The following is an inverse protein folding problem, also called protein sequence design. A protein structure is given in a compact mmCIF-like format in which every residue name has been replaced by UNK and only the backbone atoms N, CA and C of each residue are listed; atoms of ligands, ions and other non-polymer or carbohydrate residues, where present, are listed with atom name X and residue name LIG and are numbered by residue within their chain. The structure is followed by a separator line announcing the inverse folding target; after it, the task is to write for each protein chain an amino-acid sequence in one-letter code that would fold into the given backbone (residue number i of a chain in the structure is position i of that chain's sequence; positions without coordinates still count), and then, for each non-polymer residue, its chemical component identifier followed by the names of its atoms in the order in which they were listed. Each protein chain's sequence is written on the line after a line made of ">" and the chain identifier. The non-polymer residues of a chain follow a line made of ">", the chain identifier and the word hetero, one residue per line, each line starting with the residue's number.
data_IF_587630365018
#
_entry.id   IF_587630365018
#
_cell.length_a   1.000
_cell.length_b   1.000
_cell.length_c   1.000
_cell.angle_alpha   90.00
_cell.angle_beta   90.00
_cell.angle_gamma   90.00
#
_symmetry.space_group_name_H-M   'P 1'
#
loop_
_entity.id
_entity.type
_entity.pdbx_description
1 polymer ?
#
# COMPACT_ATOMS: atom_id res chain seq x y z
N UNK A 1 33.09 -9.75 26.71
CA UNK A 1 32.95 -8.83 26.10
C UNK A 1 31.17 -8.73 26.67
N UNK A 2 30.49 -7.45 27.06
CA UNK A 2 29.53 -7.16 27.19
C UNK A 2 28.43 -6.97 25.49
N UNK A 3 27.36 -7.79 25.88
CA UNK A 3 26.45 -7.81 24.53
C UNK A 3 26.33 -6.37 24.07
N UNK A 4 26.67 -6.19 22.82
CA UNK A 4 25.98 -4.99 22.21
C UNK A 4 24.76 -4.62 22.28
N UNK A 5 24.10 -3.45 22.38
CA UNK A 5 23.33 -3.22 22.95
C UNK A 5 22.38 -1.63 22.02
N UNK A 6 21.37 -2.00 20.88
CA UNK A 6 21.00 -1.01 19.90
C UNK A 6 20.27 -0.28 20.60
N UNK A 7 20.24 1.51 20.40
CA UNK A 7 18.99 2.27 20.54
C UNK A 7 18.02 2.24 19.66
N UNK A 8 17.04 1.61 20.16
CA UNK A 8 16.12 0.92 19.14
C UNK A 8 14.92 2.13 18.64
N UNK A 9 15.01 3.45 19.35
CA UNK A 9 14.11 4.43 18.19
C UNK A 9 15.26 4.69 16.92
N UNK A 10 16.46 4.49 17.39
CA UNK A 10 17.51 4.58 16.15
C UNK A 10 17.16 3.66 14.80
N UNK A 11 17.10 2.19 15.33
CA UNK A 11 16.93 1.22 14.48
C UNK A 11 15.61 1.56 13.72
N UNK A 12 14.22 1.96 14.52
CA UNK A 12 13.33 2.42 14.18
C UNK A 12 13.48 3.51 12.88
N UNK A 13 14.06 3.97 13.03
CA UNK A 13 14.49 5.58 11.63
C UNK A 13 15.34 5.23 10.83
N UNK A 14 16.19 3.81 10.98
CA UNK A 14 17.16 3.76 10.28
C UNK A 14 16.76 2.82 9.13
N UNK A 15 15.67 1.36 9.99
CA UNK A 15 14.54 0.93 8.77
C UNK A 15 13.56 1.47 7.90
N UNK A 16 13.44 2.76 8.16
CA UNK A 16 12.66 3.49 7.45
C UNK A 16 13.37 4.05 6.31
N UNK A 17 14.94 4.58 6.97
CA UNK A 17 15.67 5.62 6.23
C UNK A 17 16.11 4.19 4.47
N UNK A 18 15.97 3.05 5.18
CA UNK A 18 16.75 1.88 4.42
C UNK A 18 15.80 1.17 3.40
N UNK A 19 14.45 1.23 4.11
CA UNK A 19 13.16 1.07 3.49
C UNK A 19 12.93 2.00 2.19
N UNK A 20 12.70 3.37 2.43
CA UNK A 20 12.93 4.54 1.73
C UNK A 20 13.94 4.44 0.36
N UNK A 21 15.35 3.98 0.84
CA UNK A 21 16.12 3.64 -0.35
C UNK A 21 16.24 2.84 -1.30
N UNK A 22 15.42 1.59 -0.82
CA UNK A 22 15.09 0.89 -2.03
C UNK A 22 14.06 0.82 -2.51
N UNK A 23 12.75 1.75 -1.76
CA UNK A 23 11.70 2.12 -2.96
C UNK A 23 12.36 3.08 -3.69
N UNK A 24 13.27 3.67 -3.78
CA UNK A 24 13.81 4.77 -4.49
C UNK A 24 14.37 4.43 -6.02
N UNK A 25 15.46 3.25 -5.07
CA UNK A 25 15.67 2.64 -6.28
C UNK A 25 14.84 1.91 -7.16
N UNK A 26 13.81 1.74 -7.16
CA UNK A 26 12.93 0.80 -7.97
C UNK A 26 11.77 2.22 -8.43
N UNK A 27 12.23 3.27 -8.41
CA UNK A 27 11.20 4.28 -9.21
C UNK A 27 10.01 4.56 -8.03
N UNK A 28 9.95 3.48 -6.71
CA UNK A 28 8.95 3.77 -5.71
C UNK A 28 8.44 5.39 -4.96
N UNK A 29 8.02 5.93 -4.43
CA UNK A 29 7.52 7.01 -3.56
C UNK A 29 8.00 6.68 -2.44
N UNK A 30 8.78 7.53 -1.76
CA UNK A 30 9.01 7.60 -0.34
C UNK A 30 7.82 7.71 0.30
N UNK A 31 7.64 6.83 1.35
CA UNK A 31 6.73 6.82 2.77
C UNK A 31 7.22 7.77 3.60
N UNK A 32 6.16 8.26 4.22
CA UNK A 32 6.32 9.18 5.35
C UNK A 32 5.97 8.04 6.54
N UNK A 33 6.62 8.80 7.63
CA UNK A 33 6.20 8.57 8.90
C UNK A 33 5.00 8.60 9.20
N UNK A 34 4.25 7.65 9.78
CA UNK A 34 3.15 8.03 10.58
C UNK A 34 3.25 7.15 12.10
N UNK A 35 2.53 8.15 12.59
CA UNK A 35 2.94 7.77 14.27
C UNK A 35 1.87 6.90 14.96
N UNK A 36 0.55 6.62 13.82
CA UNK A 36 -0.26 5.65 14.70
C UNK A 36 -0.13 4.18 14.12
N UNK A 37 0.94 4.15 12.91
CA UNK A 37 1.34 2.69 12.81
C UNK A 37 2.64 2.19 13.19
N UNK A 38 3.31 3.44 13.28
CA UNK A 38 4.40 3.50 14.36
C UNK A 38 4.31 2.66 16.04
N UNK A 39 2.76 3.36 16.54
CA UNK A 39 2.29 2.76 17.77
C UNK A 39 2.19 1.12 17.80
N UNK A 40 0.96 1.16 16.40
CA UNK A 40 0.86 -0.51 16.26
C UNK A 40 1.80 -1.25 16.13
N UNK A 41 3.11 -1.37 14.97
CA UNK A 41 4.23 -1.81 15.17
C UNK A 41 4.99 -1.86 16.31
N UNK A 42 5.14 -1.01 17.22
CA UNK A 42 5.99 -1.00 18.89
C UNK A 42 5.08 -2.26 19.33
N UNK A 43 3.90 -1.78 19.82
CA UNK A 43 3.25 -2.88 20.48
C UNK A 43 2.96 -4.18 19.76
N UNK A 44 2.76 -4.49 18.41
CA UNK A 44 3.08 -5.54 18.30
C UNK A 44 4.65 -6.61 18.16
N UNK A 45 5.38 -5.84 18.28
CA UNK A 45 7.04 -6.03 18.22
C UNK A 45 7.35 -6.91 19.44
N UNK A 46 6.17 -5.85 20.95
CA UNK A 46 6.71 -5.54 22.08
C UNK A 46 6.05 -7.11 22.47
N UNK A 47 4.51 -7.60 22.21
CA UNK A 47 3.44 -8.30 21.96
C UNK A 47 4.15 -9.73 21.56
N UNK A 48 4.87 -9.58 20.13
CA UNK A 48 5.80 -11.04 19.77
C UNK A 48 7.14 -11.41 20.75
N UNK A 49 7.53 -10.75 21.20
CA UNK A 49 8.91 -10.74 22.13
C UNK A 49 8.85 -11.26 22.98
N UNK A 50 7.39 -10.73 24.16
CA UNK A 50 6.63 -11.30 25.24
C UNK A 50 6.40 -12.62 24.85
N UNK A 51 5.25 -13.16 24.18
CA UNK A 51 4.59 -14.63 23.62
C UNK A 51 5.63 -15.69 23.59
N UNK A 52 6.33 -15.38 22.79
CA UNK A 52 7.25 -16.05 22.22
C UNK A 52 6.76 -16.94 20.64
N UNK A 53 5.23 -16.38 20.44
CA UNK A 53 4.83 -16.47 19.03
C UNK A 53 5.28 -15.87 17.98
N UNK A 54 5.91 -16.20 17.24
CA UNK A 54 6.34 -15.41 15.92
C UNK A 54 4.95 -15.80 14.85
N UNK A 55 4.11 -14.89 14.74
CA UNK A 55 3.04 -15.07 13.95
C UNK A 55 2.67 -13.69 13.57
N UNK A 56 2.10 -13.31 12.46
CA UNK A 56 1.00 -11.99 11.55
C UNK A 56 -0.17 -12.20 12.53
N UNK A 57 -0.69 -13.19 13.30
CA UNK A 57 -1.82 -12.92 13.85
C UNK A 57 -1.79 -13.71 15.34
N UNK A 58 -0.71 -13.52 15.81
CA UNK A 58 -0.43 -13.67 17.29
C UNK A 58 -1.63 -13.38 18.24
N UNK A 59 -2.01 -12.19 18.07
CA UNK A 59 -3.36 -11.60 18.99
C UNK A 59 -4.67 -11.91 18.67
N UNK A 60 -4.68 -12.73 17.46
CA UNK A 60 -6.05 -13.06 16.97
C UNK A 60 -6.49 -12.27 15.77
N UNK A 61 -6.11 -11.25 15.82
CA UNK A 61 -5.95 -10.36 14.71
C UNK A 61 -5.16 -10.24 13.90
N UNK A 62 -5.62 -9.44 12.76
CA UNK A 62 -4.46 -8.84 11.91
C UNK A 62 -3.95 -8.09 11.73
N UNK A 63 -3.09 -7.57 10.71
CA UNK A 63 -2.51 -6.10 10.51
C UNK A 63 -2.88 -4.56 10.46
N UNK A 64 -4.52 -4.69 9.28
CA UNK A 64 -5.35 -3.94 9.35
C UNK A 64 -5.63 -3.82 10.75
N UNK A 65 -6.36 -4.57 11.80
CA UNK A 65 -7.04 -4.08 13.12
C UNK A 65 -6.03 -3.77 13.60
N UNK A 66 -4.89 -4.22 13.99
CA UNK A 66 -3.67 -3.29 14.53
C UNK A 66 -3.74 -1.85 14.48
N UNK A 67 -4.10 -1.70 13.17
CA UNK A 67 -3.51 -0.35 12.77
C UNK A 67 -5.30 0.58 13.06
N UNK A 68 -6.35 0.06 12.45
CA UNK A 68 -7.02 0.10 13.28
C UNK A 68 -6.82 1.11 15.17
N UNK A 69 -6.73 0.28 15.76
CA UNK A 69 -6.89 0.30 16.95
C UNK A 69 -6.23 1.12 17.80
N UNK A 70 -4.86 1.30 16.68
CA UNK A 70 -3.96 2.55 16.78
C UNK A 70 -4.53 3.73 16.71
N UNK A 71 -5.95 3.49 16.11
CA UNK A 71 -6.12 5.14 15.32
C UNK A 71 -6.28 5.20 13.91
N UNK A 72 -5.17 4.68 13.04
CA UNK A 72 -5.34 4.57 11.82
C UNK A 72 -6.70 4.23 10.78
N UNK A 73 -7.06 5.18 9.99
CA UNK A 73 -7.82 4.70 9.41
C UNK A 73 -7.36 4.21 7.60
N UNK A 74 -7.12 2.88 8.05
CA UNK A 74 -6.44 2.16 6.44
C UNK A 74 -7.27 2.40 5.11
N UNK A 75 -6.90 2.47 4.05
CA UNK A 75 -7.56 1.64 2.98
C UNK A 75 -6.81 0.41 2.36
N UNK A 76 -5.36 0.76 2.74
CA UNK A 76 -4.45 -0.74 2.35
C UNK A 76 -3.56 -0.95 3.63
N UNK A 77 -3.37 -1.73 3.88
CA UNK A 77 -2.17 -1.81 4.98
C UNK A 77 -1.40 -3.51 4.89
N UNK A 78 -0.06 -3.31 5.04
CA UNK A 78 0.44 -4.50 4.46
C UNK A 78 1.60 -4.69 6.13
N UNK A 79 1.80 -6.00 6.39
CA UNK A 79 2.96 -5.87 7.39
C UNK A 79 4.45 -6.81 7.49
N UNK A 80 5.56 -6.27 7.36
CA UNK A 80 6.62 -7.26 7.70
C UNK A 80 6.85 -7.09 9.39
N UNK A 81 7.77 -8.51 9.26
CA UNK A 81 8.03 -8.88 10.54
C UNK A 81 9.75 -10.03 10.27
N UNK A 82 10.34 -9.47 11.21
CA UNK A 82 11.39 -10.21 11.19
C UNK A 82 12.21 -10.35 12.99
N UNK A 83 12.45 -11.55 13.19
CA UNK A 83 13.17 -12.10 14.31
C UNK A 83 14.91 -12.00 14.10
N UNK A 84 15.46 -11.18 14.99
CA UNK A 84 17.17 -11.31 14.98
C UNK A 84 17.65 -11.60 16.02
N UNK A 85 18.83 -12.46 16.11
CA UNK A 85 19.13 -12.92 17.43
C UNK A 85 20.77 -13.41 17.21
N UNK A 86 21.24 -12.61 18.27
CA UNK A 86 23.01 -13.07 18.26
C UNK A 86 23.19 -12.63 19.49
N UNK A 87 24.44 -14.12 19.54
CA UNK A 87 24.97 -13.80 21.20
C UNK A 87 26.15 -12.63 21.57
N UNK A 88 26.75 -12.06 20.52
CA UNK A 88 27.06 -10.57 20.76
C UNK A 88 26.39 -9.47 20.91
N UNK A 89 24.91 -9.84 20.91
CA UNK A 89 24.15 -8.28 20.56
C UNK A 89 24.05 -7.99 19.21
N UNK A 90 24.00 -6.54 18.89
CA UNK A 90 24.11 -5.83 17.83
C UNK A 90 23.96 -4.62 17.89
N UNK A 91 24.67 -3.68 17.06
CA UNK A 91 25.10 -2.35 16.90
C UNK A 91 23.78 -1.52 16.62
N UNK A 92 23.19 -0.46 16.23
CA UNK A 92 21.96 0.21 16.10
C UNK A 92 21.76 -0.22 14.29
N UNK A 93 23.29 0.25 13.39
CA UNK A 93 23.09 -0.12 12.26
C UNK A 93 22.98 -1.85 11.90
N UNK A 94 23.60 -2.02 12.49
CA UNK A 94 23.25 -3.95 11.95
C UNK A 94 22.26 -4.36 12.40
N UNK A 95 21.17 -4.27 13.52
CA UNK A 95 19.73 -4.85 13.33
C UNK A 95 18.65 -4.22 12.52
N UNK A 96 19.31 -2.87 12.32
CA UNK A 96 18.27 -2.42 10.58
C UNK A 96 18.92 -3.27 9.95
N UNK A 97 19.63 -3.59 9.15
CA UNK A 97 19.95 -3.74 7.64
C UNK A 97 19.64 -5.70 7.78
N UNK A 98 20.30 -6.00 9.09
CA UNK A 98 19.56 -7.19 8.99
C UNK A 98 18.11 -7.81 8.77
N UNK A 99 17.43 -6.98 9.47
CA UNK A 99 15.72 -6.69 9.28
C UNK A 99 15.60 -6.68 7.92
N UNK A 100 15.82 -5.34 6.98
CA UNK A 100 15.64 -4.91 5.31
C UNK A 100 16.13 -5.81 4.79
N UNK A 101 17.29 -6.49 4.94
CA UNK A 101 17.86 -7.13 3.75
C UNK A 101 16.65 -8.61 4.27
N UNK A 102 16.58 -9.10 5.47
CA UNK A 102 15.67 -10.10 5.89
C UNK A 102 14.41 -10.63 4.98
N UNK A 103 13.79 -9.34 4.91
CA UNK A 103 12.60 -8.90 4.23
C UNK A 103 12.85 -8.79 2.80
N UNK A 104 14.13 -8.12 2.48
CA UNK A 104 14.31 -8.03 1.06
C UNK A 104 14.66 -9.31 0.18
N UNK A 105 14.97 -10.38 1.19
CA UNK A 105 15.33 -11.82 0.70
C UNK A 105 14.20 -12.30 0.38
N UNK A 106 12.74 -12.48 0.99
CA UNK A 106 11.90 -12.98 0.81
C UNK A 106 10.43 -12.40 -0.24
N UNK A 107 10.41 -12.84 -0.93
CA UNK A 107 9.62 -12.61 -1.94
C UNK A 107 8.11 -12.11 -1.15
N UNK A 108 7.16 -12.54 -0.36
CA UNK A 108 6.05 -11.83 0.37
C UNK A 108 6.65 -10.31 0.91
N UNK A 109 7.95 -10.35 1.72
CA UNK A 109 7.97 -9.13 2.50
C UNK A 109 8.69 -8.23 1.44
N UNK A 110 8.94 -8.20 0.29
CA UNK A 110 9.92 -7.64 -0.25
C UNK A 110 8.26 -7.10 -1.06
N UNK A 111 7.88 -7.60 -1.42
CA UNK A 111 6.52 -7.40 -2.36
C UNK A 111 5.75 -6.14 -1.07
N UNK A 112 5.81 -6.43 -0.18
CA UNK A 112 5.14 -5.27 0.87
C UNK A 112 6.11 -4.03 1.27
N UNK A 113 7.55 -4.04 0.84
CA UNK A 113 8.47 -2.96 0.59
C UNK A 113 8.01 -2.06 -0.63
N UNK A 114 7.55 -2.87 -2.04
CA UNK A 114 7.39 -2.58 -3.02
C UNK A 114 6.19 -1.99 -2.92
N UNK A 115 4.83 -2.21 -1.71
CA UNK A 115 3.61 -2.13 -2.66
C UNK A 115 3.36 -0.54 -2.91
N UNK A 116 3.26 -0.40 -4.15
CA UNK A 116 3.36 1.31 -4.69
C UNK A 116 1.78 2.12 -4.22
N UNK A 117 0.76 1.17 -3.59
CA UNK A 117 0.01 1.89 -3.14
C UNK A 117 0.36 2.13 -1.86
N UNK A 118 1.17 2.01 -1.00
CA UNK A 118 1.83 2.63 0.14
C UNK A 118 2.25 4.37 0.32
N UNK A 119 1.80 4.91 1.08
CA UNK A 119 2.19 6.32 1.38
C UNK A 119 2.65 6.55 2.92
N UNK A 120 2.59 5.85 3.47
CA UNK A 120 2.88 5.95 4.89
C UNK A 120 3.65 4.92 5.62
N UNK A 121 4.27 4.53 6.18
CA UNK A 121 5.32 3.35 7.33
C UNK A 121 5.42 3.93 8.52
N UNK A 122 5.21 2.91 9.59
CA UNK A 122 5.53 2.74 10.53
C UNK A 122 6.25 1.62 11.31
N UNK A 123 6.87 1.95 11.92
CA UNK A 123 8.35 0.39 12.50
C UNK A 123 8.17 0.75 14.37
N UNK A 124 8.53 -0.26 14.44
CA UNK A 124 8.41 -0.38 15.99
C UNK A 124 9.27 -1.77 16.15
N UNK A 125 10.35 -2.08 17.59
CA UNK A 125 11.44 -2.54 17.59
C UNK A 125 11.33 -2.97 18.86
N UNK A 126 11.61 -4.15 19.52
CA UNK A 126 10.97 -4.48 20.85
C UNK A 126 12.37 -5.79 20.71
N UNK A 127 13.17 -5.52 22.35
CA UNK A 127 13.61 -6.82 23.07
C UNK A 127 13.00 -8.35 23.52
N UNK A 128 13.69 -9.57 23.04
CA UNK A 128 12.59 -10.19 24.43
C UNK A 128 13.53 -11.07 25.23
N UNK A 129 12.54 -10.99 26.28
CA UNK A 129 13.02 -11.40 27.46
C UNK A 129 14.42 -12.71 27.44
N UNK A 130 14.95 -13.18 26.83
CA UNK A 130 15.59 -14.41 26.48
C UNK A 130 17.07 -14.17 26.80
N UNK A 131 17.67 -15.64 27.36
CA UNK A 131 19.00 -14.88 27.47
C UNK A 131 20.28 -14.63 26.76
N UNK A 132 20.13 -15.27 25.62
CA UNK A 132 20.17 -14.35 24.09
C UNK A 132 19.96 -13.45 23.42
N UNK A 133 20.29 -12.41 22.89
CA UNK A 133 19.73 -10.97 22.86
C UNK A 133 19.32 -11.54 21.59
N UNK A 134 17.89 -11.19 21.78
CA UNK A 134 16.83 -11.58 20.51
C UNK A 134 15.92 -9.92 20.58
N UNK A 135 15.41 -9.64 18.84
CA UNK A 135 14.86 -8.59 18.87
C UNK A 135 14.24 -8.73 17.94
N UNK A 136 12.62 -8.10 18.01
CA UNK A 136 11.28 -8.57 17.02
C UNK A 136 11.58 -7.08 16.55
N UNK A 137 11.82 -7.19 14.87
CA UNK A 137 10.94 -5.66 14.14
C UNK A 137 9.76 -5.86 13.59
N UNK A 138 9.00 -5.19 13.81
CA UNK A 138 7.74 -5.12 12.86
C UNK A 138 7.92 -3.63 11.90
N UNK A 139 7.68 -3.78 10.79
CA UNK A 139 7.26 -2.80 9.66
C UNK A 139 6.03 -3.13 9.15
N UNK A 140 4.70 -1.71 9.20
CA UNK A 140 4.04 -1.56 8.77
C UNK A 140 3.70 -0.34 7.80
N UNK A 141 2.80 -0.72 6.50
CA UNK A 141 2.71 0.22 5.41
C UNK A 141 1.42 0.28 5.57
N UNK A 142 0.89 1.48 5.20
CA UNK A 142 -0.54 2.07 4.71
C UNK A 142 -1.02 2.75 3.82
N UNK A 143 -2.08 3.07 3.53
CA UNK A 143 -2.35 4.37 3.00
C UNK A 143 -3.45 4.60 3.46
N UNK A 144 -3.46 5.81 3.61
CA UNK A 144 -4.94 6.39 4.58
C UNK A 144 -6.26 6.05 3.92
N UNK A 145 -7.35 6.40 4.31
CA UNK A 145 -8.76 6.16 3.56
C UNK A 145 -8.71 7.48 2.81
N UNK A 146 -8.03 8.60 3.41
CA UNK A 146 -8.09 9.90 2.65
C UNK A 146 -7.46 9.87 1.46
N UNK A 147 -6.57 9.00 0.91
CA UNK A 147 -5.86 9.20 0.05
C UNK A 147 -6.36 7.82 -1.26
N UNK A 148 -7.67 7.07 -0.89
CA UNK A 148 -8.01 6.18 -1.35
C UNK A 148 -8.68 7.16 -2.92
N UNK A 149 -8.99 6.48 -4.03
CA UNK A 149 -9.88 6.62 -4.93
C UNK A 149 -11.16 6.83 -5.08
N UNK A 150 -12.15 7.40 -5.05
CA UNK A 150 -13.48 7.28 -5.55
C UNK A 150 -13.81 7.81 -6.68
N UNK A 151 -14.33 7.04 -7.89
CA UNK A 151 -14.52 7.80 -9.24
C UNK A 151 -15.89 7.22 -9.91
N UNK A 152 -16.59 7.92 -10.58
CA UNK A 152 -17.31 7.78 -11.75
C UNK A 152 -17.07 7.32 -12.95
N UNK A 153 -17.78 6.48 -14.15
CA UNK A 153 -17.80 6.54 -15.19
C UNK A 153 -19.18 5.88 -15.25
N UNK A 154 -19.37 7.29 -16.75
CA UNK A 154 -20.68 7.36 -17.02
C UNK A 154 -20.70 7.19 -18.24
N UNK A 155 -21.29 6.84 -18.53
CA UNK A 155 -21.24 6.27 -20.40
C UNK A 155 -22.77 7.27 -21.13
N UNK A 156 -22.80 8.17 -20.88
CA UNK A 156 -23.90 8.66 -21.93
C UNK A 156 -23.59 9.15 -23.14
N UNK A 157 -23.02 8.57 -24.08
CA UNK A 157 -22.55 7.88 -25.52
C UNK A 157 -23.82 6.92 -25.94
N UNK A 158 -24.19 6.75 -27.16
CA UNK A 158 -24.91 5.73 -28.00
C UNK A 158 -24.13 4.57 -28.00
N UNK A 159 -22.42 4.64 -27.72
CA UNK A 159 -21.74 3.20 -28.46
C UNK A 159 -21.62 2.70 -26.89
N UNK A 160 -21.21 1.25 -26.91
CA UNK A 160 -20.88 0.55 -25.75
C UNK A 160 -19.29 1.06 -25.75
N UNK A 161 -18.23 1.04 -24.49
CA UNK A 161 -17.01 1.74 -24.18
C UNK A 161 -16.63 0.81 -23.45
N UNK A 162 -15.35 0.44 -23.53
CA UNK A 162 -14.84 -0.31 -22.32
C UNK A 162 -14.33 0.55 -21.51
N UNK A 163 -14.16 0.29 -20.46
CA UNK A 163 -12.61 0.27 -19.61
C UNK A 163 -11.88 -0.53 -18.37
N UNK A 164 -10.60 -0.01 -18.71
CA UNK A 164 -9.67 -0.68 -18.12
C UNK A 164 -8.97 -0.46 -16.78
N UNK A 165 -9.15 -0.40 -15.55
CA UNK A 165 -8.70 -0.25 -13.95
C UNK A 165 -8.21 -1.52 -13.19
N UNK A 166 -6.92 -1.29 -13.26
CA UNK A 166 -5.95 -2.14 -12.48
C UNK A 166 -5.99 -3.18 -12.90
N UNK A 167 -6.38 -3.88 -13.92
CA UNK A 167 -6.14 -4.99 -14.82
C UNK A 167 -7.08 -5.73 -14.97
N UNK A 168 -7.97 -4.92 -14.85
CA UNK A 168 -9.65 -5.45 -15.04
C UNK A 168 -10.57 -4.63 -16.60
N UNK A 169 -11.29 -5.14 -17.33
CA UNK A 169 -11.79 -4.72 -17.75
C UNK A 169 -13.49 -4.66 -17.78
N UNK A 170 -14.39 -3.38 -17.92
CA UNK A 170 -15.37 -3.71 -17.99
C UNK A 170 -16.21 -2.60 -18.88
N UNK A 171 -17.65 -3.52 -19.96
CA UNK A 171 -17.94 -2.77 -20.79
C UNK A 171 -18.86 -1.89 -19.83
N UNK A 172 -18.92 -0.90 -20.60
CA UNK A 172 -20.39 0.42 -20.36
C UNK A 172 -21.06 0.56 -21.12
N UNK A 173 -22.49 0.44 -21.00
CA UNK A 173 -23.34 0.23 -21.73
C UNK A 173 -24.07 1.70 -21.81
N UNK A 174 -24.69 2.29 -23.17
CA UNK A 174 -25.54 3.34 -23.28
C UNK A 174 -26.23 3.77 -21.87
N UNK A 175 -25.67 4.89 -21.39
CA UNK A 175 -26.57 5.33 -19.97
C UNK A 175 -25.97 4.43 -18.72
N UNK A 176 -25.05 4.17 -18.59
CA UNK A 176 -24.64 3.42 -17.74
C UNK A 176 -23.70 4.17 -16.90
N UNK A 177 -23.97 3.77 -15.18
CA UNK A 177 -22.87 4.84 -14.44
C UNK A 177 -21.80 3.53 -13.59
N UNK A 178 -20.75 3.40 -13.57
CA UNK A 178 -20.10 2.29 -12.84
C UNK A 178 -19.46 3.70 -11.30
N UNK A 179 -19.24 3.28 -10.32
CA UNK A 179 -18.90 3.85 -9.19
C UNK A 179 -17.72 2.88 -9.17
N UNK A 180 -16.52 3.72 -8.87
CA UNK A 180 -15.12 2.86 -8.60
C UNK A 180 -14.66 3.00 -7.22
N UNK A 181 -14.12 2.25 -6.23
CA UNK A 181 -13.39 2.72 -5.37
C UNK A 181 -12.13 2.04 -5.22
N UNK A 182 -11.20 2.24 -4.59
CA UNK A 182 -9.95 1.45 -4.80
C UNK A 182 -8.75 2.53 -3.82
N UNK A 183 -8.11 1.58 -3.21
CA UNK A 183 -6.98 1.90 -2.14
C UNK A 183 -5.96 1.60 -3.56
N UNK A 184 -5.68 0.92 -4.51
CA UNK A 184 -4.22 0.88 -5.24
C UNK A 184 -4.27 2.10 -6.15
N UNK A 185 -3.62 2.53 -6.38
CA UNK A 185 -3.30 3.41 -7.28
C UNK A 185 -2.95 2.76 -8.76
N UNK A 186 -3.21 3.21 -10.19
CA UNK A 186 -3.34 2.57 -11.09
C UNK A 186 -3.91 3.54 -12.47
N UNK A 187 -3.43 3.52 -13.72
CA UNK A 187 -4.50 4.43 -14.54
C UNK A 187 -5.58 3.83 -14.92
N UNK A 188 -6.48 4.54 -15.46
CA UNK A 188 -7.92 4.05 -15.99
C UNK A 188 -7.79 4.24 -17.72
N UNK A 189 -7.90 3.44 -18.31
CA UNK A 189 -8.06 3.75 -19.71
C UNK A 189 -9.25 2.99 -20.00
N UNK A 190 -9.50 3.97 -20.93
CA UNK A 190 -10.79 3.77 -22.31
C UNK A 190 -10.59 3.40 -23.31
N UNK A 191 -11.52 2.53 -24.20
CA UNK A 191 -11.56 2.15 -25.49
C UNK A 191 -12.47 1.54 -25.96
N UNK A 192 -12.69 1.57 -27.21
CA UNK A 192 -14.17 1.32 -28.14
C UNK A 192 -14.02 -0.06 -28.04
N UNK A 193 -14.47 -0.82 -27.99
CA UNK A 193 -14.72 -2.62 -27.93
C UNK A 193 -14.33 -2.85 -29.39
N UNK A 194 -13.58 -3.87 -30.14
CA UNK A 194 -13.21 -4.32 -31.37
C UNK A 194 -14.65 -4.61 -32.24
N UNK A 195 -15.09 -3.86 -33.02
CA UNK A 195 -16.43 -4.28 -33.75
C UNK A 195 -15.89 -5.59 -35.01
N UNK A 196 -17.41 -5.74 -35.68
CA UNK A 196 -17.20 -6.63 -36.43
C UNK A 196 -16.25 -6.80 -37.63
N UNK A 197 -15.93 -5.13 -37.71
CA UNK A 197 -14.92 -4.50 -39.26
C UNK A 197 -14.37 -3.01 -38.49
N UNK A 198 -13.89 -3.33 -37.22
CA UNK A 198 -12.92 -2.66 -36.71
C UNK A 198 -12.06 -3.17 -35.19
N UNK A 199 -10.72 -2.68 -35.23
CA UNK A 199 -9.74 -3.28 -34.32
C UNK A 199 -10.57 -2.26 -33.24
N UNK A 200 -9.92 -2.49 -31.53
CA UNK A 200 -10.26 -1.60 -30.56
C UNK A 200 -9.18 -0.80 -30.52
N UNK A 201 -9.90 0.39 -30.33
CA UNK A 201 -8.89 1.70 -30.12
C UNK A 201 -9.37 2.40 -28.92
N UNK A 202 -7.58 2.42 -28.48
CA UNK A 202 -7.72 3.80 -27.24
C UNK A 202 -7.89 4.89 -27.20
N UNK A 203 -9.09 5.19 -26.40
CA UNK A 203 -9.82 7.07 -26.57
C UNK A 203 -8.90 7.67 -25.56
N UNK A 204 -8.74 7.09 -24.32
CA UNK A 204 -7.69 8.17 -23.08
C UNK A 204 -7.55 7.45 -22.31
N UNK A 205 -6.46 7.67 -21.63
CA UNK A 205 -6.10 7.45 -20.34
C UNK A 205 -5.51 8.39 -19.45
N UNK A 206 -6.29 7.62 -18.20
CA UNK A 206 -5.87 9.20 -16.66
C UNK A 206 -5.55 8.60 -16.17
N UNK A 207 -5.16 9.29 -14.88
CA UNK A 207 -4.71 8.84 -13.62
C UNK A 207 -6.16 9.14 -12.75
N UNK A 208 -6.84 8.07 -11.89
CA UNK A 208 -7.78 8.37 -11.76
C UNK A 208 -7.64 9.17 -10.23
N UNK A 209 -8.41 9.94 -10.23
CA UNK A 209 -8.80 11.22 -9.09
C UNK A 209 -9.70 10.97 -7.72
N UNK A 210 -9.86 10.89 -6.48
CA UNK A 210 -10.71 11.08 -5.93
C UNK A 210 -12.27 11.95 -6.21
N UNK A 211 -13.07 11.63 -5.87
CA UNK A 211 -14.81 12.43 -6.16
C UNK A 211 -14.70 12.86 -8.06
N UNK A 212 -13.74 12.58 -8.61
CA UNK A 212 -13.85 12.97 -10.05
C UNK A 212 -14.92 11.65 -10.90
N UNK A 213 -15.83 12.43 -11.95
CA UNK A 213 -16.49 11.87 -12.99
C UNK A 213 -16.06 11.79 -13.94
N UNK A 214 -15.57 10.66 -14.61
CA UNK A 214 -15.54 10.77 -15.65
C UNK A 214 -16.74 10.24 -17.30
N UNK A 215 -17.09 11.16 -17.24
CA UNK A 215 -18.18 11.08 -18.40
C UNK A 215 -17.56 11.19 -20.19
N UNK A 216 -18.31 9.87 -20.89
CA UNK A 216 -18.21 9.79 -21.92
C UNK A 216 -19.20 9.88 -22.79
N UNK A 217 -19.10 10.69 -24.01
CA UNK A 217 -19.98 11.39 -24.79
C UNK A 217 -19.72 11.23 -26.28
N UNK A 218 -20.84 10.70 -27.17
CA UNK A 218 -20.61 11.04 -28.55
C UNK A 218 -20.54 11.72 -28.84
N UNK A 219 -18.91 11.99 -30.06
CA UNK A 219 -18.45 13.11 -30.94
C UNK A 219 -18.74 12.82 -32.01
N UNK A 220 -18.11 13.72 -33.20
CA UNK A 220 -18.52 13.42 -34.42
C UNK A 220 -17.91 12.69 -35.07
N UNK A 221 -18.73 11.73 -35.88
CA UNK A 221 -18.18 10.73 -36.59
C UNK A 221 -17.97 9.35 -35.88
N UNK A 222 -18.86 9.28 -34.60
CA UNK A 222 -18.62 8.07 -34.20
C UNK A 222 -17.48 7.87 -32.82
N UNK A 223 -17.00 9.12 -33.06
CA UNK A 223 -16.16 9.51 -31.98
C UNK A 223 -16.36 9.56 -30.80
N UNK A 224 -15.31 9.19 -29.75
CA UNK A 224 -15.64 9.43 -27.89
C UNK A 224 -15.15 10.15 -27.24
N UNK A 225 -15.65 11.69 -26.72
CA UNK A 225 -15.12 12.24 -26.02
C UNK A 225 -14.95 11.87 -24.51
N UNK A 226 -14.12 12.47 -23.64
CA UNK A 226 -14.45 12.61 -21.88
C UNK A 226 -13.97 13.87 -21.62
N UNK A 227 -15.36 13.98 -20.79
CA UNK A 227 -15.49 15.12 -19.74
C UNK A 227 -15.20 14.45 -18.48
N UNK A 228 -14.19 15.16 -17.18
CA UNK A 228 -14.06 15.26 -16.30
C UNK A 228 -14.49 16.29 -15.09
N UNK A 229 -15.74 15.31 -14.52
CA UNK A 229 -16.29 16.67 -13.47
C UNK A 229 -16.28 16.42 -12.18
N UNK A 230 -16.83 17.14 -11.23
CA UNK A 230 -16.89 16.65 -9.98
C UNK A 230 -17.90 15.57 -9.23
N UNK A 231 -17.91 14.61 -8.55
CA UNK A 231 -18.93 14.67 -8.11
C UNK A 231 -19.66 14.87 -6.80
N UNK A 232 -20.29 15.29 -6.53
CA UNK A 232 -20.95 16.17 -5.64
C UNK A 232 -21.18 15.35 -4.62
N UNK A 233 -21.54 14.12 -4.91
CA UNK A 233 -22.10 13.39 -3.74
C UNK A 233 -20.92 12.95 -2.59
N UNK A 234 -19.67 13.23 -2.91
CA UNK A 234 -18.57 12.56 -2.09
C UNK A 234 -18.07 13.62 -0.97
N UNK A 235 -18.93 13.88 -0.06
CA UNK A 235 -19.23 14.65 1.16
C UNK A 235 -19.13 13.74 2.41
#
# INVERSE_FOLDING_TARGET
>A
MAALVPDLPKVELQIVEMTNQVRREQNLNALRINAMLAKAARAYAERLARSGQFSHTADGGNPGKRAETAGYKPCAVAENIAMDRSGQGFDTGQLAMQAVAGWMNSAPHRANILMASATEIGVGVAKSPDPVPKYISVEMFGRPASEGVKFEVVNTSADIVAYRFLGKTRDLKPRMTITQSSCSVGEITFTKPAGFLSSGSEIARFSPENGKRYILKSGVNGAISIEIGINIKSR
#
